data_IF_540092469541
#
_entry.id   IF_540092469541
#
_cell.length_a   1.000
_cell.length_b   1.000
_cell.length_c   1.000
_cell.angle_alpha   90.00
_cell.angle_beta   90.00
_cell.angle_gamma   90.00
#
_symmetry.space_group_name_H-M   'P 1'
#
loop_
_entity.id
_entity.type
_entity.pdbx_description
1 polymer ?
#
# COMPACT_ATOMS: atom_id res chain seq x y z
N UNK A 1 -22.88 -16.68 -11.65
CA UNK A 1 -21.75 -16.20 -12.31
C UNK A 1 -21.30 -15.23 -10.81
N UNK A 2 -20.09 -15.04 -10.65
CA UNK A 2 -19.69 -13.97 -9.95
C UNK A 2 -18.89 -12.68 -10.43
N UNK A 3 -18.10 -11.62 -10.06
CA UNK A 3 -17.82 -10.53 -11.07
C UNK A 3 -17.14 -10.14 -10.00
N UNK A 4 -15.65 -9.87 -10.48
CA UNK A 4 -14.93 -8.79 -9.57
C UNK A 4 -14.57 -7.72 -10.19
N UNK A 5 -15.45 -6.64 -9.10
CA UNK A 5 -15.39 -4.84 -9.49
C UNK A 5 -14.12 -4.80 -8.36
N UNK A 6 -13.65 -3.59 -8.20
CA UNK A 6 -12.89 -2.68 -7.94
C UNK A 6 -13.39 -1.86 -6.39
N UNK A 7 -13.12 -2.32 -5.35
CA UNK A 7 -14.05 -2.19 -3.91
C UNK A 7 -13.66 -0.83 -4.24
N UNK A 8 -12.18 -0.80 -3.72
CA UNK A 8 -11.63 0.97 -3.92
C UNK A 8 -10.65 1.53 -3.96
N UNK A 9 -9.87 2.39 -3.71
CA UNK A 9 -8.52 2.65 -3.60
C UNK A 9 -7.83 3.87 -3.46
N UNK A 10 -6.66 4.03 -3.32
CA UNK A 10 -5.93 5.32 -2.97
C UNK A 10 -5.51 5.90 -4.01
N UNK A 11 -5.34 6.76 -4.72
CA UNK A 11 -4.94 7.81 -5.88
C UNK A 11 -3.49 8.60 -5.65
N UNK A 12 -2.84 8.01 -6.46
CA UNK A 12 -1.49 9.23 -5.92
C UNK A 12 -1.40 9.30 -4.76
N UNK A 13 -1.27 8.07 -3.88
CA UNK A 13 -0.16 8.40 -2.56
C UNK A 13 0.88 8.22 -3.21
N UNK A 14 1.59 8.84 -1.98
CA UNK A 14 3.50 8.94 -1.88
C UNK A 14 3.94 8.36 -1.03
N UNK A 15 4.94 7.29 -1.39
CA UNK A 15 5.76 6.21 -0.73
C UNK A 15 6.59 6.79 0.26
N UNK A 16 6.32 6.74 1.63
CA UNK A 16 6.93 7.35 2.34
C UNK A 16 7.99 6.82 2.94
N UNK A 17 8.02 5.68 2.97
CA UNK A 17 9.03 4.67 3.37
C UNK A 17 9.50 3.14 2.61
N UNK A 18 10.28 2.62 2.40
CA UNK A 18 10.71 1.87 1.71
C UNK A 18 11.74 0.59 3.00
N UNK A 19 11.37 -0.19 3.62
CA UNK A 19 12.11 -1.02 4.01
C UNK A 19 12.28 -2.54 3.68
N UNK A 20 13.89 -2.51 3.56
CA UNK A 20 13.77 -4.21 2.81
C UNK A 20 13.60 -5.58 3.81
N UNK A 21 14.04 -5.01 5.55
CA UNK A 21 14.35 -5.77 6.50
C UNK A 21 13.44 -6.30 6.89
N UNK A 22 12.08 -5.24 7.12
CA UNK A 22 10.85 -5.57 7.44
C UNK A 22 9.96 -6.69 7.27
N UNK A 23 9.05 -7.09 7.84
CA UNK A 23 7.87 -8.01 7.65
C UNK A 23 7.21 -7.69 6.41
N UNK A 24 7.47 -8.41 4.98
CA UNK A 24 6.60 -8.10 3.53
C UNK A 24 4.87 -7.67 3.88
N UNK A 25 4.80 -6.16 3.53
CA UNK A 25 3.61 -5.71 3.40
C UNK A 25 3.19 -4.34 2.87
N UNK A 26 2.02 -3.49 2.87
CA UNK A 26 2.42 -2.48 2.53
C UNK A 26 0.90 -1.60 4.03
N UNK A 27 2.30 -0.71 4.92
CA UNK A 27 1.84 -0.58 6.01
C UNK A 27 0.99 1.31 5.38
N UNK A 28 -0.15 1.38 5.64
CA UNK A 28 -1.10 2.42 5.53
C UNK A 28 -1.93 3.28 7.00
N UNK A 29 -1.45 4.52 6.78
CA UNK A 29 -2.18 5.47 7.58
C UNK A 29 -3.34 4.79 7.67
N UNK A 30 -4.29 4.51 8.84
CA UNK A 30 -5.53 3.97 9.38
C UNK A 30 -6.51 5.13 8.88
N UNK A 31 -6.21 6.41 8.86
CA UNK A 31 -7.22 7.48 8.23
C UNK A 31 -7.63 7.18 6.56
N UNK A 32 -6.31 6.99 5.99
CA UNK A 32 -6.08 6.45 4.36
C UNK A 32 -6.97 5.25 4.57
N UNK A 33 -6.36 3.91 5.22
CA UNK A 33 -7.84 2.65 5.11
C UNK A 33 -8.84 2.73 5.53
N UNK A 34 -9.33 3.76 6.36
CA UNK A 34 -10.83 4.22 6.34
C UNK A 34 -11.42 4.55 5.58
N UNK A 35 -10.72 5.90 5.28
CA UNK A 35 -11.53 6.83 3.73
C UNK A 35 -11.56 5.56 2.24
N UNK A 36 -10.48 4.51 2.53
CA UNK A 36 -10.70 3.72 1.18
C UNK A 36 -11.87 2.74 1.38
N UNK A 37 -11.70 2.34 2.75
CA UNK A 37 -12.89 1.42 3.32
C UNK A 37 -11.89 -0.19 2.88
N UNK A 38 -10.50 0.03 3.34
CA UNK A 38 -9.63 -1.41 2.69
C UNK A 38 -9.61 -1.49 4.38
N UNK A 39 -9.73 -2.97 4.90
CA UNK A 39 -9.26 -3.53 5.75
C UNK A 39 -8.13 -3.91 6.67
N UNK A 40 -6.88 -4.22 7.44
CA UNK A 40 -6.10 -4.62 7.90
C UNK A 40 -5.75 -5.84 7.09
N UNK A 41 -4.51 -6.41 7.00
CA UNK A 41 -4.69 -7.89 5.97
C UNK A 41 -5.55 -8.25 5.21
N UNK A 42 -6.51 -7.08 4.59
CA UNK A 42 -6.45 -7.04 2.50
C UNK A 42 -5.99 -6.94 2.20
N UNK A 43 -5.71 -8.14 1.15
CA UNK A 43 -5.27 -8.07 -0.39
C UNK A 43 -5.57 -6.85 -0.96
N UNK A 44 -4.29 -6.10 -1.63
CA UNK A 44 -3.99 -4.76 -2.38
C UNK A 44 -3.30 -5.08 -3.62
N UNK A 45 -3.73 -4.31 -4.34
CA UNK A 45 -2.63 -3.83 -5.78
C UNK A 45 -1.95 -3.20 -5.63
N UNK A 46 -0.43 -2.97 -6.17
CA UNK A 46 0.08 -1.62 -5.96
C UNK A 46 0.61 -1.37 -7.21
N UNK A 47 0.37 -0.30 -7.86
CA UNK A 47 1.02 0.36 -9.11
C UNK A 47 1.48 1.82 -8.72
N UNK A 48 3.11 1.21 -8.82
CA UNK A 48 4.17 2.16 -9.04
C UNK A 48 3.50 3.51 -10.22
N UNK A 49 3.32 4.50 -10.01
CA UNK A 49 3.11 5.37 -11.55
C UNK A 49 4.76 5.82 -12.24
N UNK A 50 5.88 5.68 -11.14
CA UNK A 50 7.24 6.29 -11.35
C UNK A 50 7.97 5.37 -11.89
N UNK A 51 7.67 4.20 -11.41
CA UNK A 51 9.39 3.32 -12.32
C UNK A 51 8.12 2.52 -12.74
N UNK A 52 6.62 2.12 -12.89
CA UNK A 52 5.92 1.28 -13.63
C UNK A 52 5.52 -0.17 -12.92
N UNK A 53 6.38 -0.24 -11.74
CA UNK A 53 6.16 -1.62 -11.43
C UNK A 53 4.72 -1.86 -10.60
N UNK A 54 4.21 -3.06 -10.74
CA UNK A 54 3.23 -3.48 -10.32
C UNK A 54 2.83 -4.72 -9.24
N UNK A 55 2.78 -4.79 -8.44
CA UNK A 55 2.46 -6.03 -7.32
C UNK A 55 1.32 -6.13 -6.80
N UNK A 56 1.42 -7.44 -5.92
CA UNK A 56 0.52 -7.65 -4.64
C UNK A 56 0.92 -7.88 -3.50
N UNK A 57 -0.07 -7.60 -2.31
CA UNK A 57 0.22 -7.32 -1.02
C UNK A 57 -0.73 -7.61 -0.24
N UNK A 58 -0.65 -7.13 1.21
CA UNK A 58 -1.50 -7.11 1.63
C UNK A 58 -1.52 -5.50 2.76
N UNK A 59 -2.28 -5.31 3.44
CA UNK A 59 -2.69 -3.63 4.26
C UNK A 59 -2.15 -4.00 5.26
N UNK A 60 -1.42 -3.35 5.91
CA UNK A 60 -1.06 -3.26 7.65
C UNK A 60 -1.32 -1.59 8.12
N UNK A 61 -1.56 -1.96 9.57
CA UNK A 61 -1.82 -0.64 10.22
C UNK A 61 -0.64 0.49 10.31
N UNK A 62 -1.05 1.58 9.79
CA UNK A 62 0.33 2.71 10.09
C UNK A 62 -0.37 3.86 11.48
N UNK A 63 -0.21 4.16 12.40
CA UNK A 63 -0.62 5.19 13.25
C UNK A 63 -1.49 6.47 12.47
N UNK A 64 -2.55 6.67 12.52
CA UNK A 64 -3.53 7.66 12.80
C UNK A 64 -2.89 9.17 12.54
N UNK A 65 -3.16 9.53 10.97
CA UNK A 65 -2.45 10.71 10.83
C UNK A 65 -1.29 10.97 10.41
N UNK A 66 -0.38 10.07 10.14
CA UNK A 66 0.80 9.96 9.93
C UNK A 66 1.22 10.04 8.56
N UNK A 67 0.46 10.15 7.87
CA UNK A 67 -0.03 9.82 6.26
C UNK A 67 1.50 8.73 6.10
N UNK A 68 1.54 7.51 6.46
CA UNK A 68 2.27 6.74 6.04
C UNK A 68 1.82 5.73 4.70
N UNK A 69 2.75 5.89 3.79
CA UNK A 69 2.17 4.61 2.73
C UNK A 69 3.45 3.69 3.03
N UNK A 70 3.99 2.91 3.58
CA UNK A 70 5.47 2.59 4.01
C UNK A 70 5.31 0.87 3.25
N UNK A 71 6.30 0.65 2.10
CA UNK A 71 6.24 -0.39 1.49
C UNK A 71 7.84 -1.32 2.04
N UNK A 72 7.09 -2.60 2.73
CA UNK A 72 7.71 -3.54 3.52
C UNK A 72 8.51 -4.73 2.68
N UNK A 73 9.41 -5.30 3.48
CA UNK A 73 9.91 -6.40 2.85
C UNK A 73 10.54 -6.36 1.40
N UNK A 74 10.07 -7.63 0.82
CA UNK A 74 10.82 -7.81 -0.68
C UNK A 74 10.03 -6.91 -1.62
N UNK A 75 8.56 -6.18 -1.46
CA UNK A 75 8.35 -5.14 -2.10
C UNK A 75 8.59 -4.08 -2.19
N UNK A 76 10.03 -3.62 -0.80
CA UNK A 76 10.75 -2.64 -0.81
C UNK A 76 11.68 -2.58 -2.25
N UNK A 77 11.63 -3.46 -3.11
CA UNK A 77 12.96 -3.38 -4.39
C UNK A 77 12.20 -2.59 -5.17
N UNK A 78 10.54 -2.64 -5.30
CA UNK A 78 9.81 -2.26 -6.60
C UNK A 78 9.53 -0.66 -6.31
N UNK A 79 9.92 0.29 -4.81
CA UNK A 79 9.80 1.00 -5.18
C UNK A 79 10.83 2.19 -4.33
N UNK A 80 10.53 3.82 -3.93
CA UNK A 80 11.56 3.96 -3.88
C UNK A 80 10.69 5.37 -2.72
N UNK A 81 11.11 5.77 -1.66
CA UNK A 81 10.75 6.82 -0.87
C UNK A 81 10.18 8.05 -2.00
N UNK A 82 9.42 8.62 -2.08
CA UNK A 82 8.61 9.56 -2.86
C UNK A 82 8.43 8.97 -4.19
N UNK A 83 8.10 7.50 -4.94
CA UNK A 83 7.47 7.32 -5.66
C UNK A 83 6.07 7.77 -5.74
#
# INVERSE_FOLDING_TARGET
MLVTLMKSKLHRATVTQADLDYEGSIAIDMDLLDAAGIYPHEQVDVLNITNGARFTTYAIEAPRGSRVIGVNGAAARLVQKND
#
